data_IF_520322555529
#
_entry.id   IF_520322555529
#
_cell.length_a   1.000
_cell.length_b   1.000
_cell.length_c   1.000
_cell.angle_alpha   90.00
_cell.angle_beta   90.00
_cell.angle_gamma   90.00
#
_symmetry.space_group_name_H-M   'P 1'
#
loop_
_entity.id
_entity.type
_entity.pdbx_description
1 polymer ?
#
# COMPACT_ATOMS: atom_id res chain seq x y z
N UNK A 1 -21.29 8.24 -16.12
CA UNK A 1 -19.93 8.73 -15.75
C UNK A 1 -19.33 7.35 -16.60
N UNK A 2 -17.70 7.70 -16.41
CA UNK A 2 -16.96 6.69 -17.48
C UNK A 2 -15.44 6.67 -16.25
N UNK A 3 -15.12 6.13 -15.73
CA UNK A 3 -14.08 5.88 -15.42
C UNK A 3 -12.85 5.33 -15.98
N UNK A 4 -11.45 5.82 -16.08
CA UNK A 4 -10.60 5.16 -17.11
C UNK A 4 -9.33 5.70 -16.29
N UNK A 5 -8.20 4.50 -16.13
CA UNK A 5 -7.06 4.74 -15.89
C UNK A 5 -5.87 3.72 -17.08
N UNK A 6 -4.79 4.57 -17.00
CA UNK A 6 -3.86 4.45 -17.82
C UNK A 6 -3.05 2.97 -17.12
N UNK A 7 -3.23 2.28 -17.76
CA UNK A 7 -2.53 0.61 -17.56
C UNK A 7 -1.29 1.00 -17.01
N UNK A 8 -0.49 0.53 -16.25
CA UNK A 8 0.99 0.45 -16.41
C UNK A 8 1.42 -1.73 -16.67
N UNK A 9 2.96 -1.37 -17.27
CA UNK A 9 3.04 -2.78 -17.11
C UNK A 9 3.31 -4.15 -15.56
N UNK A 10 2.78 -3.71 -14.20
CA UNK A 10 2.94 -4.14 -13.52
C UNK A 10 0.98 -4.11 -12.68
N UNK A 11 0.74 -3.18 -13.36
CA UNK A 11 -1.09 -3.20 -12.75
C UNK A 11 -1.71 -2.30 -14.24
N UNK A 12 -3.17 -3.25 -14.34
CA UNK A 12 -4.28 -3.32 -15.31
C UNK A 12 -5.03 -3.12 -14.63
N UNK A 13 -5.94 -1.88 -15.29
CA UNK A 13 -7.72 -2.23 -14.86
C UNK A 13 -8.03 -3.09 -15.68
N UNK A 14 -8.94 -4.25 -14.98
CA UNK A 14 -9.41 -5.36 -15.53
C UNK A 14 -10.83 -4.42 -16.65
N UNK A 15 -10.94 -4.72 -17.59
CA UNK A 15 -12.02 -4.45 -18.41
C UNK A 15 -12.85 -5.52 -19.06
N UNK A 16 -14.17 -5.68 -19.50
CA UNK A 16 -15.18 -6.19 -20.07
C UNK A 16 -14.37 -7.29 -21.43
N UNK A 17 -14.82 -8.06 -21.87
CA UNK A 17 -14.16 -8.61 -22.90
C UNK A 17 -14.15 -7.74 -24.42
N UNK A 18 -13.09 -8.17 -25.15
CA UNK A 18 -12.84 -6.93 -25.91
C UNK A 18 -13.31 -5.25 -25.81
N UNK A 19 -13.25 -5.00 -24.60
CA UNK A 19 -12.31 -3.77 -24.22
C UNK A 19 -10.45 -3.83 -24.40
N UNK A 20 -10.54 -2.54 -25.07
CA UNK A 20 -8.86 -2.11 -25.11
C UNK A 20 -8.44 -1.52 -24.31
N UNK A 21 -6.73 -1.77 -23.77
CA UNK A 21 -6.28 -0.60 -22.55
C UNK A 21 -6.93 0.60 -22.45
N UNK A 22 -7.41 1.46 -23.49
CA UNK A 22 -7.64 3.00 -23.25
C UNK A 22 -9.12 3.05 -22.85
N UNK A 23 -10.07 1.88 -23.34
CA UNK A 23 -11.44 2.14 -23.04
C UNK A 23 -11.87 2.01 -21.52
N UNK A 24 -12.55 3.18 -21.48
CA UNK A 24 -13.09 3.57 -20.17
C UNK A 24 -14.07 2.32 -19.75
N UNK A 25 -14.79 2.82 -17.73
CA UNK A 25 -15.72 1.62 -17.54
C UNK A 25 -16.81 2.53 -17.18
N UNK A 26 -17.93 2.58 -17.67
CA UNK A 26 -19.07 3.03 -17.50
C UNK A 26 -19.57 2.49 -16.21
N UNK A 27 -20.01 4.22 -15.19
CA UNK A 27 -20.25 3.88 -13.64
C UNK A 27 -21.24 3.13 -13.67
N UNK A 28 -22.19 2.12 -12.92
CA UNK A 28 -23.50 1.88 -13.44
C UNK A 28 -24.23 2.40 -12.43
N UNK A 29 -24.15 3.76 -11.96
CA UNK A 29 -25.22 4.56 -11.65
C UNK A 29 -25.23 6.26 -12.08
N UNK A 30 -26.13 6.80 -11.37
CA UNK A 30 -26.09 8.23 -11.80
C UNK A 30 -26.11 8.71 -10.29
N UNK A 31 -25.78 9.91 -10.29
CA UNK A 31 -25.55 10.69 -8.64
C UNK A 31 -26.44 12.03 -8.95
N UNK A 32 -27.76 11.89 -8.24
CA UNK A 32 -28.67 13.41 -7.84
C UNK A 32 -27.59 14.13 -7.33
N UNK A 33 -28.10 15.16 -6.97
CA UNK A 33 -27.56 16.23 -6.22
C UNK A 33 -27.70 16.32 -4.67
N UNK A 34 -26.47 16.14 -3.99
CA UNK A 34 -26.34 16.13 -2.18
C UNK A 34 -26.45 13.98 -2.43
N UNK A 35 -25.96 13.08 -3.20
CA UNK A 35 -25.84 11.85 -2.99
C UNK A 35 -24.62 11.35 -3.28
N UNK A 36 -24.18 10.56 -2.65
CA UNK A 36 -22.70 9.78 -2.83
C UNK A 36 -23.46 8.28 -3.33
N UNK A 37 -22.54 7.35 -3.99
CA UNK A 37 -22.17 6.35 -4.10
C UNK A 37 -20.86 5.39 -4.71
N UNK A 38 -20.64 4.45 -3.94
CA UNK A 38 -19.57 3.57 -4.33
C UNK A 38 -19.27 2.79 -5.43
N UNK A 39 -18.51 2.64 -6.25
CA UNK A 39 -18.03 1.56 -7.27
C UNK A 39 -16.62 1.32 -7.55
N UNK A 40 -16.94 -0.32 -7.43
CA UNK A 40 -15.38 -1.19 -7.17
C UNK A 40 -14.99 -1.44 -8.73
N UNK A 41 -13.35 -1.21 -8.33
CA UNK A 41 -12.74 -1.44 -10.32
C UNK A 41 -11.77 -2.68 -9.44
N UNK A 42 -11.96 -3.89 -10.54
CA UNK A 42 -10.76 -4.49 -9.91
C UNK A 42 -9.29 -4.41 -11.10
N UNK A 43 -8.14 -4.21 -9.86
CA UNK A 43 -6.84 -4.19 -11.30
C UNK A 43 -6.25 -5.63 -11.01
N UNK A 44 -5.92 -5.99 -12.51
CA UNK A 44 -4.96 -7.37 -12.43
C UNK A 44 -3.29 -6.58 -11.91
N UNK A 45 -2.63 -7.40 -10.82
CA UNK A 45 -1.35 -7.35 -10.50
C UNK A 45 -0.38 -8.04 -10.92
N UNK A 46 0.52 -7.51 -11.41
CA UNK A 46 1.84 -8.63 -11.89
C UNK A 46 3.22 -7.84 -11.22
N UNK A 47 3.34 -7.33 -10.61
CA UNK A 47 4.61 -7.16 -9.70
C UNK A 47 3.99 -5.99 -8.70
N UNK A 48 4.60 -6.41 -7.39
CA UNK A 48 4.51 -5.73 -6.22
C UNK A 48 5.91 -5.16 -5.65
N UNK A 49 6.41 -5.09 -6.84
CA UNK A 49 8.13 -4.43 -6.09
C UNK A 49 8.42 -3.52 -6.60
N UNK A 50 7.59 -2.79 -6.89
CA UNK A 50 7.75 -0.99 -6.82
C UNK A 50 6.82 -0.58 -7.52
N UNK A 51 6.39 0.81 -6.46
CA UNK A 51 5.30 1.71 -6.58
C UNK A 51 4.59 1.72 -7.61
N UNK A 52 3.89 1.93 -7.88
CA UNK A 52 2.96 2.35 -9.47
C UNK A 52 1.92 3.91 -9.42
N UNK A 53 2.21 4.79 -10.16
CA UNK A 53 1.90 5.95 -10.03
C UNK A 53 0.44 6.15 -11.19
N UNK A 54 -0.71 5.78 -11.40
CA UNK A 54 -1.08 5.41 -12.29
C UNK A 54 -2.23 6.58 -12.59
N UNK A 55 -2.49 7.42 -13.73
CA UNK A 55 -3.32 8.64 -14.46
C UNK A 55 -4.60 8.06 -14.71
N UNK A 56 -5.39 8.54 -14.18
CA UNK A 56 -6.86 8.22 -14.48
C UNK A 56 -7.98 9.34 -14.57
N UNK A 57 -8.78 9.27 -15.12
CA UNK A 57 -9.89 10.36 -15.49
C UNK A 57 -11.30 9.45 -15.35
N UNK A 58 -12.13 10.28 -14.58
CA UNK A 58 -13.17 10.03 -14.11
C UNK A 58 -14.08 11.44 -15.02
N UNK A 59 -14.58 11.15 -16.46
CA UNK A 59 -15.65 11.43 -16.81
C UNK A 59 -16.81 11.68 -16.68
N UNK A 60 -18.07 12.58 -16.76
CA UNK A 60 -19.46 12.84 -16.46
C UNK A 60 -20.01 13.75 -17.08
N UNK A 61 -21.04 13.40 -17.14
CA UNK A 61 -21.98 14.64 -18.28
C UNK A 61 -23.19 15.46 -16.91
N UNK A 62 -23.02 16.76 -16.55
CA UNK A 62 -23.95 17.44 -16.37
C UNK A 62 -25.00 18.06 -16.63
N UNK A 63 -26.17 17.41 -16.28
CA UNK A 63 -27.31 17.90 -17.29
C UNK A 63 -28.04 19.20 -16.15
N UNK A 64 -28.71 19.94 -16.54
CA UNK A 64 -29.18 21.22 -15.70
C UNK A 64 -30.55 21.22 -16.78
N UNK A 65 -31.76 22.25 -16.35
CA UNK A 65 -32.89 22.05 -17.05
C UNK A 65 -32.82 22.37 -18.30
N UNK A 66 -31.88 23.48 -18.91
CA UNK A 66 -31.96 23.64 -20.03
C UNK A 66 -30.30 23.69 -20.91
N UNK A 67 -29.41 22.94 -20.68
CA UNK A 67 -28.27 22.53 -21.16
C UNK A 67 -27.26 21.08 -20.25
N UNK A 68 -26.53 20.72 -20.75
CA UNK A 68 -25.75 19.63 -20.32
C UNK A 68 -24.35 20.18 -20.39
N UNK A 69 -23.47 19.55 -19.51
CA UNK A 69 -22.02 20.04 -20.07
C UNK A 69 -21.07 18.79 -19.87
N UNK A 70 -19.88 18.54 -20.46
CA UNK A 70 -19.53 17.39 -19.91
C UNK A 70 -18.07 17.64 -18.96
N UNK A 71 -18.15 16.95 -18.35
CA UNK A 71 -16.79 17.26 -17.51
C UNK A 71 -15.62 16.21 -17.57
N UNK A 72 -14.64 16.75 -17.10
CA UNK A 72 -13.70 16.12 -16.65
C UNK A 72 -12.35 15.77 -15.56
N UNK A 73 -12.78 14.98 -14.78
CA UNK A 73 -11.85 14.96 -13.14
C UNK A 73 -10.42 14.39 -13.88
N UNK A 74 -8.68 14.42 -13.54
CA UNK A 74 -7.62 13.71 -13.86
C UNK A 74 -7.65 13.53 -12.96
N UNK A 75 -6.80 12.89 -12.21
CA UNK A 75 -6.93 11.91 -10.83
C UNK A 75 -5.18 10.77 -10.66
N UNK A 76 -4.62 10.51 -10.15
CA UNK A 76 -3.53 9.72 -9.70
C UNK A 76 -3.97 8.97 -8.97
N UNK A 77 -3.84 7.50 -9.04
CA UNK A 77 -3.96 6.54 -8.38
C UNK A 77 -2.83 6.25 -7.91
N UNK A 78 -2.30 5.91 -6.43
CA UNK A 78 -0.93 5.36 -5.84
C UNK A 78 -1.32 4.12 -5.48
N UNK A 79 -0.62 3.42 -5.89
CA UNK A 79 -0.47 2.15 -5.44
C UNK A 79 1.42 1.76 -4.73
N UNK A 80 1.22 2.04 -3.43
CA UNK A 80 2.67 1.84 -3.07
C UNK A 80 2.88 0.18 -2.54
N UNK A 81 4.58 0.23 -2.64
CA UNK A 81 4.20 -1.29 -2.11
C UNK A 81 3.74 -2.16 -0.77
N UNK A 82 3.88 -1.14 0.10
CA UNK A 82 2.68 -1.64 1.34
C UNK A 82 1.28 -1.65 1.10
N UNK A 83 0.74 -1.03 -0.23
CA UNK A 83 -0.63 -1.55 -0.12
C UNK A 83 -1.17 -2.61 -0.48
N UNK A 84 -0.07 -3.38 -0.89
CA UNK A 84 0.34 -4.96 -1.54
C UNK A 84 0.16 -6.06 -0.50
N UNK A 85 0.58 -5.09 1.00
CA UNK A 85 1.06 -6.08 2.02
C UNK A 85 -0.22 -6.34 2.72
N UNK A 86 -0.54 -7.51 3.71
CA UNK A 86 -1.48 -8.05 4.34
C UNK A 86 -1.20 -8.07 5.94
N UNK A 87 -2.16 -7.67 6.43
CA UNK A 87 -1.90 -7.92 8.19
C UNK A 87 -2.15 -9.44 8.46
N UNK A 88 -1.11 -9.73 8.56
CA UNK A 88 -1.10 -11.57 8.47
C UNK A 88 -0.80 -11.78 9.84
N UNK A 89 -0.95 -12.96 11.04
CA UNK A 89 -0.55 -12.97 12.26
C UNK A 89 0.20 -13.65 12.07
N UNK A 90 1.50 -14.03 12.85
CA UNK A 90 2.79 -14.85 12.94
C UNK A 90 3.16 -15.35 14.68
N UNK A 91 3.00 -16.37 14.91
CA UNK A 91 3.58 -17.02 16.04
C UNK A 91 5.19 -16.59 16.36
N UNK A 92 5.50 -16.55 17.43
CA UNK A 92 6.97 -16.22 17.73
C UNK A 92 7.43 -17.43 16.99
N UNK A 93 7.17 -19.18 17.43
CA UNK A 93 7.61 -20.13 16.61
C UNK A 93 8.07 -20.12 15.57
N UNK A 94 6.63 -19.56 14.85
CA UNK A 94 7.09 -19.84 12.87
C UNK A 94 8.00 -18.41 13.01
N UNK A 95 7.86 -17.69 13.54
CA UNK A 95 8.63 -16.07 13.11
C UNK A 95 10.25 -16.73 13.40
N UNK A 96 10.66 -17.62 13.86
CA UNK A 96 12.08 -18.03 14.11
C UNK A 96 12.53 -18.57 13.21
N UNK A 97 11.33 -19.43 13.10
CA UNK A 97 11.90 -20.65 11.92
C UNK A 97 11.78 -19.82 10.79
N UNK A 98 11.31 -18.63 10.11
CA UNK A 98 11.07 -18.01 8.81
C UNK A 98 12.86 -17.29 9.22
N UNK A 99 13.00 -16.86 9.85
CA UNK A 99 14.99 -16.40 10.35
C UNK A 99 15.71 -17.10 9.84
N UNK A 100 15.75 -18.11 10.77
CA UNK A 100 16.08 -19.39 10.35
C UNK A 100 16.81 -20.01 8.99
N UNK A 101 15.27 -19.75 8.46
CA UNK A 101 15.34 -20.75 7.06
C UNK A 101 16.73 -19.77 5.88
N UNK A 102 17.13 -19.38 6.30
CA UNK A 102 18.16 -18.25 4.76
C UNK A 102 17.68 -17.86 4.35
N UNK A 103 16.45 -17.49 3.82
CA UNK A 103 15.92 -16.99 2.51
C UNK A 103 16.01 -15.93 2.45
N UNK A 104 15.85 -15.29 3.44
CA UNK A 104 15.45 -13.72 3.62
C UNK A 104 16.90 -12.82 3.55
N UNK A 105 16.99 -11.95 2.99
CA UNK A 105 17.41 -11.05 2.61
C UNK A 105 17.78 -9.47 3.58
N UNK A 106 18.60 -9.12 3.81
CA UNK A 106 18.12 -8.33 5.14
C UNK A 106 18.63 -6.54 4.64
N UNK A 107 17.97 -5.91 4.60
CA UNK A 107 17.93 -4.39 4.96
C UNK A 107 18.33 -3.73 6.46
N UNK A 108 18.13 -2.27 6.66
CA UNK A 108 18.37 -1.56 7.55
C UNK A 108 17.75 0.04 7.45
N UNK A 109 17.02 0.68 7.92
CA UNK A 109 16.92 1.95 8.11
C UNK A 109 17.15 2.76 9.50
N UNK A 110 17.64 4.07 9.64
CA UNK A 110 17.35 4.30 10.58
C UNK A 110 17.01 5.93 10.59
N UNK A 111 16.02 5.97 11.51
CA UNK A 111 14.92 7.06 11.74
C UNK A 111 15.23 8.23 12.70
N UNK A 112 15.39 9.33 12.47
CA UNK A 112 16.19 10.19 13.43
C UNK A 112 14.57 11.21 14.09
N UNK A 113 14.98 11.77 15.30
CA UNK A 113 13.94 12.96 15.58
C UNK A 113 12.58 12.42 15.80
N UNK A 114 12.82 11.13 15.58
CA UNK A 114 11.33 10.17 16.16
C UNK A 114 11.27 10.62 17.22
N UNK A 115 9.89 11.48 17.88
CA UNK A 115 9.43 11.73 18.97
C UNK A 115 7.96 11.37 19.77
N UNK A 116 7.71 10.21 19.76
CA UNK A 116 6.24 9.48 20.05
C UNK A 116 6.72 8.18 21.05
N UNK A 117 6.05 7.83 21.95
CA UNK A 117 6.06 6.68 22.44
C UNK A 117 5.78 5.69 21.76
N UNK A 118 6.66 4.60 22.20
CA UNK A 118 7.17 3.25 21.29
C UNK A 118 5.81 2.51 20.92
N UNK A 119 4.83 2.74 21.51
CA UNK A 119 3.43 2.13 21.28
C UNK A 119 2.40 2.79 19.65
N UNK A 120 2.72 4.08 20.22
CA UNK A 120 2.30 4.36 19.13
C UNK A 120 3.56 4.42 17.65
N UNK A 121 4.31 4.69 17.59
CA UNK A 121 5.14 4.24 16.13
C UNK A 121 4.94 2.64 16.06
N UNK A 122 4.77 1.81 16.81
CA UNK A 122 4.15 0.23 16.22
C UNK A 122 2.63 0.81 15.40
N UNK A 123 1.70 0.92 16.55
CA UNK A 123 0.49 1.09 16.15
C UNK A 123 0.82 1.83 14.29
N UNK A 124 1.36 3.38 14.24
CA UNK A 124 1.10 3.65 12.85
C UNK A 124 2.35 2.60 11.78
N UNK A 125 3.41 1.48 12.32
CA UNK A 125 3.19 0.65 11.22
C UNK A 125 2.56 -0.14 11.08
N UNK A 126 1.94 -1.06 11.88
CA UNK A 126 0.44 -1.57 11.75
C UNK A 126 -0.72 -1.06 10.96
N UNK A 127 -0.70 0.51 11.22
CA UNK A 127 -1.93 0.63 10.34
C UNK A 127 -2.00 1.17 9.26
N UNK A 128 -0.42 2.24 9.03
CA UNK A 128 -0.16 2.43 7.43
C UNK A 128 0.65 1.41 6.77
N UNK A 129 0.90 -0.04 6.80
CA UNK A 129 2.19 -0.86 6.60
C UNK A 129 1.98 -2.02 6.21
N UNK A 130 0.25 -2.23 7.01
CA UNK A 130 -0.42 -3.91 7.06
C UNK A 130 0.59 -4.85 8.22
N UNK A 131 1.53 -4.42 9.08
CA UNK A 131 2.24 -5.45 9.97
C UNK A 131 1.30 -5.76 10.78
N UNK A 132 1.98 -6.56 11.66
CA UNK A 132 1.37 -7.27 13.31
C UNK A 132 2.48 -7.36 13.85
N UNK A 133 2.33 -7.20 15.63
CA UNK A 133 3.23 -7.15 16.48
C UNK A 133 3.04 -8.44 16.70
N UNK A 134 4.44 -9.42 16.34
CA UNK A 134 4.75 -10.80 16.70
C UNK A 134 5.14 -10.98 17.98
N UNK A 135 6.18 -10.22 18.43
CA UNK A 135 6.60 -9.72 20.19
C UNK A 135 6.77 -8.82 20.63
N UNK A 136 6.81 -8.09 21.95
CA UNK A 136 7.04 -7.17 22.53
C UNK A 136 8.10 -7.09 23.28
N UNK A 137 9.19 -6.54 23.57
CA UNK A 137 10.07 -6.61 24.62
C UNK A 137 10.65 -5.07 24.97
N UNK A 138 9.88 -4.46 26.06
CA UNK A 138 10.60 -2.91 26.01
C UNK A 138 10.09 -1.98 25.01
N UNK A 139 11.30 -1.34 24.62
CA UNK A 139 11.43 -0.39 23.60
C UNK A 139 11.92 -1.65 21.87
N UNK A 140 11.76 -2.86 22.17
CA UNK A 140 12.46 -3.81 20.64
C UNK A 140 10.68 -4.63 20.49
N UNK A 141 10.51 -4.68 19.21
CA UNK A 141 9.33 -5.35 18.81
C UNK A 141 9.76 -6.29 17.31
N UNK A 142 9.32 -7.17 17.66
CA UNK A 142 9.39 -8.41 15.85
C UNK A 142 7.78 -8.08 15.15
N UNK A 143 7.74 -7.72 14.32
CA UNK A 143 6.56 -7.25 13.69
C UNK A 143 6.36 -8.54 12.27
N UNK A 144 5.41 -8.57 11.75
CA UNK A 144 5.34 -9.39 10.25
C UNK A 144 4.47 -9.23 9.55
N UNK A 145 4.92 -9.15 8.25
CA UNK A 145 3.44 -9.02 7.11
C UNK A 145 3.83 -10.21 6.03
N UNK A 146 2.76 -10.13 5.39
CA UNK A 146 3.33 -10.87 4.06
C UNK A 146 2.30 -10.46 2.68
N UNK A 147 2.97 -10.44 1.91
CA UNK A 147 2.15 -9.69 0.49
C UNK A 147 1.36 -10.64 -0.30
N UNK A 148 0.55 -9.85 -1.30
CA UNK A 148 -0.63 -10.76 -1.85
C UNK A 148 0.22 -12.08 -2.80
N UNK A 149 1.20 -11.62 -2.84
CA UNK A 149 2.39 -12.46 -3.74
C UNK A 149 3.06 -13.72 -3.31
N UNK A 150 3.27 -13.38 -1.57
CA UNK A 150 3.75 -14.61 -0.94
C UNK A 150 5.04 -14.10 -0.48
N UNK A 151 5.09 -13.23 -0.49
CA UNK A 151 6.73 -12.35 0.13
C UNK A 151 6.65 -12.65 1.54
N UNK A 152 7.18 -12.85 2.11
CA UNK A 152 7.10 -12.56 3.45
C UNK A 152 8.27 -11.46 4.20
N UNK A 153 7.63 -10.55 4.82
CA UNK A 153 8.33 -9.06 5.66
C UNK A 153 8.64 -9.00 6.68
N UNK A 154 9.58 -9.40 7.62
CA UNK A 154 10.08 -9.25 9.32
C UNK A 154 10.45 -8.33 9.09
N UNK A 155 10.01 -7.22 10.19
CA UNK A 155 10.93 -6.29 11.09
C UNK A 155 11.39 -6.37 12.43
N UNK A 156 12.26 -5.98 12.33
CA UNK A 156 13.08 -6.15 14.04
C UNK A 156 12.92 -4.08 14.56
N UNK A 157 11.92 -3.81 14.87
CA UNK A 157 11.95 -2.52 15.56
C UNK A 157 12.76 -2.20 16.70
N UNK A 158 13.70 -1.06 17.08
CA UNK A 158 14.03 -0.59 18.19
C UNK A 158 14.36 0.65 18.36
N UNK A 159 14.00 1.18 19.60
CA UNK A 159 13.77 2.32 19.66
C UNK A 159 14.96 3.11 20.69
N UNK A 160 16.03 4.04 20.68
CA UNK A 160 17.06 4.30 21.75
C UNK A 160 16.77 5.92 21.67
N UNK A 161 16.59 6.76 22.54
CA UNK A 161 15.94 8.16 22.91
C UNK A 161 15.42 8.14 21.60
N UNK A 162 15.58 9.70 20.64
CA UNK A 162 14.85 9.72 19.27
C UNK A 162 15.42 9.30 18.58
N UNK A 163 16.03 7.97 18.45
CA UNK A 163 16.40 7.56 17.15
C UNK A 163 15.68 6.17 17.30
N UNK A 164 15.11 5.84 16.48
CA UNK A 164 14.47 4.22 15.69
C UNK A 164 15.04 3.89 14.58
N UNK A 165 15.54 2.29 14.59
CA UNK A 165 16.30 1.30 13.97
C UNK A 165 15.46 0.24 13.65
N UNK A 166 15.13 0.42 12.03
CA UNK A 166 14.05 -0.84 12.14
C UNK A 166 15.16 -2.10 11.08
N UNK A 167 16.05 -2.89 11.53
CA UNK A 167 16.36 -3.92 10.81
C UNK A 167 15.06 -5.11 10.22
N UNK A 168 15.36 -4.96 9.04
CA UNK A 168 13.96 -5.59 7.98
C UNK A 168 15.00 -7.19 7.03
N UNK A 169 13.55 -7.81 6.56
CA UNK A 169 13.99 -9.05 6.18
C UNK A 169 13.00 -9.21 5.31
N UNK A 170 12.97 -10.16 4.07
CA UNK A 170 12.45 -10.01 2.99
C UNK A 170 13.22 -11.14 1.75
N UNK A 171 11.93 -12.26 1.02
CA UNK A 171 12.75 -12.78 0.50
C UNK A 171 12.68 -12.26 -0.87
N UNK A 172 12.03 -10.84 -0.93
CA UNK A 172 12.26 -10.03 -2.18
C UNK A 172 12.83 -8.75 -2.05
N UNK A 173 14.58 -8.45 -2.32
CA UNK A 173 14.72 -6.61 -2.04
C UNK A 173 14.09 -5.47 -2.41
N UNK A 174 13.88 -5.91 -3.37
CA UNK A 174 13.55 -4.32 -4.22
C UNK A 174 12.43 -3.75 -3.66
N UNK A 175 11.73 -4.62 -2.93
CA UNK A 175 10.11 -4.85 -2.31
C UNK A 175 10.45 -4.53 -0.74
N UNK A 176 11.21 -4.77 -0.36
CA UNK A 176 11.84 -4.58 0.92
C UNK A 176 12.25 -3.13 0.78
N UNK A 177 13.57 -2.91 -0.17
CA UNK A 177 13.99 -1.36 -1.04
C UNK A 177 12.65 -0.12 0.29
N UNK A 178 11.66 -0.46 -1.49
CA UNK A 178 10.21 0.31 -1.01
C UNK A 178 9.92 0.29 0.08
N UNK A 179 9.50 -0.65 0.75
CA UNK A 179 8.72 -0.87 2.14
C UNK A 179 8.96 0.00 3.11
N UNK A 180 10.68 -0.07 3.44
CA UNK A 180 11.61 0.81 4.36
C UNK A 180 11.56 1.72 3.77
N UNK A 181 11.59 2.99 2.69
CA UNK A 181 11.52 4.03 2.07
C UNK A 181 10.10 4.88 2.19
N UNK A 182 8.91 3.56 2.27
CA UNK A 182 7.56 4.11 2.73
C UNK A 182 7.18 4.22 4.49
N UNK A 183 8.15 3.31 4.99
CA UNK A 183 8.11 3.47 6.27
C UNK A 183 8.66 4.59 6.93
N UNK A 184 9.61 4.83 5.98
CA UNK A 184 10.49 6.85 6.55
C UNK A 184 10.03 7.65 6.13
N UNK A 185 9.11 7.46 4.88
CA UNK A 185 8.21 8.52 4.45
C UNK A 185 7.36 8.91 5.64
N UNK A 186 6.61 8.17 6.15
CA UNK A 186 5.68 7.80 6.99
C UNK A 186 6.05 8.65 8.40
N UNK A 187 6.82 8.66 9.09
CA UNK A 187 7.61 9.16 10.02
C UNK A 187 8.85 10.71 9.89
N UNK A 188 8.91 10.78 8.15
CA UNK A 188 9.72 12.05 8.15
C UNK A 188 8.08 13.43 7.95
N UNK A 189 6.79 12.63 8.03
CA UNK A 189 5.52 14.42 7.91
C UNK A 189 5.44 14.33 9.28
N UNK A 190 6.35 13.88 10.43
CA UNK A 190 5.71 14.14 11.75
C UNK A 190 6.41 15.61 12.31
#
# INVERSE_FOLDING_TARGET
MEFNVLDSLNSKLQRPEGAGPHDGLAVPFQLPPGVSNEARFVFSVQSIVMPQKLKGTLTFIVKSEDSSTHEKLDFKLHFTCTSYLITTPCYSDAYAKLLESGDLKGSSVKLEGVSMPFHHLLARICFHHHFSVVERIDSCASMYSRSIQGHHVCLLVKTADQTVSIDAKCDEPSLLGNVLDEIKQTFSQC
#
